data_IF_750278569466
#
_entry.id   IF_750278569466
#
_cell.length_a   1.000
_cell.length_b   1.000
_cell.length_c   1.000
_cell.angle_alpha   90.00
_cell.angle_beta   90.00
_cell.angle_gamma   90.00
#
_symmetry.space_group_name_H-M   'P 1'
#
loop_
_entity.id
_entity.type
_entity.pdbx_description
1 polymer ?
#
# COMPACT_ATOMS: atom_id res chain seq x y z
N UNK A 1 -52.48 30.07 -61.17
CA UNK A 1 -51.67 29.58 -61.12
C UNK A 1 -50.27 29.91 -61.02
N UNK A 2 -49.36 29.24 -60.15
CA UNK A 2 -48.46 29.96 -58.66
C UNK A 2 -47.34 30.42 -59.28
N UNK A 3 -46.94 31.90 -58.18
CA UNK A 3 -45.88 32.60 -58.34
C UNK A 3 -44.59 31.70 -57.53
N UNK A 4 -43.52 31.21 -57.23
CA UNK A 4 -42.76 30.46 -56.70
C UNK A 4 -42.08 31.59 -56.46
N UNK A 5 -41.96 31.69 -54.69
CA UNK A 5 -40.17 32.75 -54.34
C UNK A 5 -39.45 31.52 -54.21
N UNK A 6 -38.27 31.80 -54.30
CA UNK A 6 -36.86 30.84 -53.49
C UNK A 6 -36.81 31.64 -52.20
N UNK A 7 -37.01 30.50 -50.98
CA UNK A 7 -36.64 31.20 -49.89
C UNK A 7 -34.75 30.78 -49.44
N UNK A 8 -34.17 31.66 -49.97
CA UNK A 8 -33.03 31.27 -49.24
C UNK A 8 -32.61 30.86 -47.51
N UNK A 9 -32.07 30.20 -47.13
CA UNK A 9 -32.19 30.11 -45.55
C UNK A 9 -32.02 28.35 -45.49
N UNK A 10 -30.65 28.59 -45.25
CA UNK A 10 -30.04 26.80 -44.84
C UNK A 10 -28.40 27.01 -44.74
N UNK A 11 -27.50 27.62 -43.67
CA UNK A 11 -26.40 28.13 -43.70
C UNK A 11 -26.11 27.43 -41.89
N UNK A 12 -25.68 26.25 -42.04
CA UNK A 12 -25.30 25.43 -40.35
C UNK A 12 -24.33 26.55 -39.93
N UNK A 13 -24.70 27.10 -39.04
CA UNK A 13 -23.76 27.66 -38.23
C UNK A 13 -23.04 26.91 -37.59
N UNK A 14 -21.56 27.33 -37.52
CA UNK A 14 -21.00 26.32 -37.19
C UNK A 14 -20.79 26.44 -35.33
N UNK A 15 -21.05 25.59 -34.60
CA UNK A 15 -20.89 25.41 -33.39
C UNK A 15 -19.16 25.44 -33.06
N UNK A 16 -19.08 26.59 -32.44
CA UNK A 16 -17.47 26.93 -31.75
C UNK A 16 -17.23 26.01 -30.58
N UNK A 17 -16.60 24.95 -31.30
CA UNK A 17 -15.93 24.34 -29.68
C UNK A 17 -15.37 25.77 -28.97
N UNK A 18 -16.45 25.78 -27.77
CA UNK A 18 -15.89 26.25 -26.70
C UNK A 18 -14.84 25.36 -25.84
N UNK A 19 -13.28 25.63 -26.12
CA UNK A 19 -12.11 25.11 -25.56
C UNK A 19 -12.52 24.49 -23.91
N UNK A 20 -12.79 23.29 -23.45
CA UNK A 20 -12.75 23.03 -22.15
C UNK A 20 -11.56 23.96 -21.10
N UNK A 21 -12.05 24.37 -20.57
CA UNK A 21 -11.09 25.50 -19.79
C UNK A 21 -10.75 24.60 -18.48
N UNK A 22 -9.39 23.85 -18.87
CA UNK A 22 -8.95 22.56 -18.04
C UNK A 22 -8.96 23.86 -16.63
N UNK A 23 -9.47 23.26 -15.55
CA UNK A 23 -9.38 23.16 -14.17
C UNK A 23 -8.14 23.41 -13.75
N UNK A 24 -7.65 24.16 -13.27
CA UNK A 24 -6.07 24.53 -12.56
C UNK A 24 -5.76 23.39 -11.56
N UNK A 25 -4.95 22.48 -12.19
CA UNK A 25 -4.41 21.04 -11.20
C UNK A 25 -4.29 21.42 -10.35
N UNK A 26 -4.82 20.79 -9.56
CA UNK A 26 -4.37 21.03 -7.85
C UNK A 26 -2.69 20.69 -7.54
N UNK A 27 -2.07 20.86 -7.28
CA UNK A 27 -0.70 20.72 -7.01
C UNK A 27 -0.88 20.08 -5.61
N UNK A 28 0.16 18.90 -5.55
CA UNK A 28 0.53 18.18 -4.60
C UNK A 28 0.43 18.66 -3.17
N UNK A 29 1.56 19.79 -3.04
CA UNK A 29 2.01 20.80 -1.86
C UNK A 29 0.19 21.63 -1.21
N UNK A 30 -0.15 22.13 -2.48
CA UNK A 30 -1.37 23.04 -2.11
C UNK A 30 -2.61 22.03 -1.41
N UNK A 31 -2.52 20.81 -1.87
CA UNK A 31 -3.54 19.69 -1.40
C UNK A 31 -3.07 19.04 -0.10
N UNK A 32 -1.71 18.98 0.01
CA UNK A 32 -1.58 18.37 1.32
C UNK A 32 -1.49 19.47 2.64
N UNK A 33 -1.03 20.84 2.32
CA UNK A 33 -1.62 21.90 3.23
C UNK A 33 -3.04 22.04 3.13
N UNK A 34 -4.03 21.85 2.61
CA UNK A 34 -5.45 22.16 2.17
C UNK A 34 -6.02 21.42 3.18
N UNK A 35 -5.68 20.27 3.38
CA UNK A 35 -6.00 18.81 4.06
C UNK A 35 -5.51 18.32 5.13
N UNK A 36 -4.85 19.25 6.22
CA UNK A 36 -4.20 19.11 6.98
C UNK A 36 -3.25 17.74 7.33
N UNK A 37 -2.50 17.59 6.28
CA UNK A 37 -1.83 16.48 6.18
C UNK A 37 -0.50 16.41 7.21
N UNK A 38 -0.25 17.51 7.45
CA UNK A 38 0.86 17.77 8.43
C UNK A 38 0.57 17.15 9.88
N UNK A 39 -0.70 16.70 10.26
CA UNK A 39 -0.66 15.59 11.22
C UNK A 39 -0.66 14.36 11.32
N UNK A 40 0.03 13.96 11.99
CA UNK A 40 0.16 12.17 11.79
C UNK A 40 -1.05 11.78 12.29
N UNK A 41 -2.27 12.20 12.82
CA UNK A 41 -3.22 11.14 13.51
C UNK A 41 -4.40 10.51 12.21
N UNK A 42 -4.66 11.84 11.40
CA UNK A 42 -4.93 11.69 10.43
C UNK A 42 -4.91 10.56 9.52
N UNK A 43 -3.52 10.82 8.75
CA UNK A 43 -3.12 9.30 8.47
C UNK A 43 -3.01 7.99 8.77
N UNK A 44 -3.17 8.15 10.00
CA UNK A 44 -3.14 7.01 10.76
C UNK A 44 -4.53 6.21 10.98
N UNK A 45 -5.78 7.13 10.99
CA UNK A 45 -6.71 6.92 11.22
C UNK A 45 -7.64 6.45 9.61
N UNK A 46 -7.04 6.91 8.81
CA UNK A 46 -7.37 6.57 7.03
C UNK A 46 -6.50 5.18 7.09
N UNK A 47 -5.58 4.96 7.61
CA UNK A 47 -4.97 3.43 7.71
C UNK A 47 -5.66 2.30 8.23
N UNK A 48 -5.98 2.52 9.72
CA UNK A 48 -6.76 1.90 10.48
C UNK A 48 -8.57 0.99 9.93
N UNK A 49 -8.93 2.86 9.55
CA UNK A 49 -10.00 2.27 8.52
C UNK A 49 -10.18 1.29 7.17
N UNK A 50 -8.57 1.52 6.22
CA UNK A 50 -8.52 0.16 5.99
C UNK A 50 -8.94 -1.10 6.53
N UNK A 51 -8.51 -1.39 7.88
CA UNK A 51 -8.27 -2.48 8.15
C UNK A 51 -9.54 -2.91 9.05
N UNK A 52 -10.62 -1.87 8.80
CA UNK A 52 -11.92 -1.82 9.18
C UNK A 52 -11.86 -1.83 10.50
N UNK A 53 -11.31 -1.47 11.51
CA UNK A 53 -10.37 -0.93 12.74
C UNK A 53 -10.50 0.38 13.27
N UNK A 54 -11.31 0.96 14.05
CA UNK A 54 -11.20 2.66 14.41
C UNK A 54 -10.14 2.63 15.22
N UNK A 55 -9.27 3.88 15.43
CA UNK A 55 -8.89 4.07 15.97
C UNK A 55 -9.61 4.96 17.17
N UNK A 56 -9.03 4.40 18.47
CA UNK A 56 -10.01 4.79 19.98
C UNK A 56 -9.66 6.10 20.45
N UNK A 57 -7.82 6.25 20.39
CA UNK A 57 -7.08 7.50 20.97
C UNK A 57 -6.85 8.43 19.78
N UNK A 58 -7.25 9.67 19.99
CA UNK A 58 -6.98 11.21 18.93
C UNK A 58 -5.10 11.09 19.07
N UNK A 59 -4.34 10.41 19.95
CA UNK A 59 -3.09 10.65 20.55
C UNK A 59 -1.80 9.98 19.52
N UNK A 60 -1.55 10.32 18.77
CA UNK A 60 -0.55 9.80 17.75
C UNK A 60 0.60 8.49 18.24
N UNK A 61 1.43 9.30 19.27
CA UNK A 61 1.79 8.24 20.09
C UNK A 61 1.58 7.10 20.70
N UNK A 62 0.02 6.85 20.52
CA UNK A 62 -0.37 5.44 20.83
C UNK A 62 -1.09 4.86 19.94
N UNK A 63 -0.88 4.88 18.56
CA UNK A 63 -1.43 4.45 17.57
C UNK A 63 -0.96 3.22 17.25
N UNK A 64 0.51 2.67 16.83
CA UNK A 64 1.26 1.65 17.11
C UNK A 64 0.79 0.76 18.57
N UNK A 65 0.44 1.14 19.24
CA UNK A 65 0.36 0.61 20.44
C UNK A 65 -1.31 0.02 20.60
N UNK A 66 -2.29 0.77 20.19
CA UNK A 66 -3.60 0.32 19.72
C UNK A 66 -3.47 -0.33 18.68
N UNK A 67 -2.66 -0.05 17.63
CA UNK A 67 -2.60 -1.56 16.53
C UNK A 67 -2.43 -2.78 16.92
N UNK A 68 -1.66 -3.12 18.17
CA UNK A 68 -1.02 -4.42 18.87
C UNK A 68 -2.61 -4.94 19.22
N UNK A 69 -3.46 -3.72 20.03
CA UNK A 69 -4.08 -4.04 21.01
C UNK A 69 -5.34 -5.11 20.30
N UNK A 70 -5.36 -4.90 18.84
CA UNK A 70 -6.53 -5.45 17.51
C UNK A 70 -5.81 -6.04 16.87
N UNK A 71 -4.56 -6.79 17.42
CA UNK A 71 -3.30 -7.87 16.30
C UNK A 71 -2.98 -7.64 15.28
N UNK A 72 -2.66 -6.07 15.08
CA UNK A 72 -2.04 -5.42 13.93
C UNK A 72 -0.89 -5.13 15.04
N UNK A 73 0.04 -4.57 13.38
CA UNK A 73 1.47 -3.88 13.62
C UNK A 73 1.79 -3.02 13.04
N UNK A 74 2.57 -2.12 13.62
CA UNK A 74 3.21 -1.06 12.83
C UNK A 74 4.57 -1.77 11.96
N UNK A 75 4.98 -1.42 10.71
CA UNK A 75 6.05 -2.16 9.96
C UNK A 75 6.50 -0.74 9.51
N UNK A 76 7.55 0.03 10.16
CA UNK A 76 8.43 0.91 9.39
C UNK A 76 9.60 1.03 8.70
N UNK A 77 9.43 1.15 7.43
CA UNK A 77 10.74 1.18 6.70
C UNK A 77 10.86 2.15 5.67
N UNK A 78 12.31 1.87 5.30
CA UNK A 78 12.53 3.20 4.05
C UNK A 78 13.40 2.26 2.66
N UNK A 79 12.64 2.59 1.92
CA UNK A 79 12.85 1.74 0.49
C UNK A 79 12.33 2.59 -0.33
N UNK A 80 12.36 1.78 -2.13
CA UNK A 80 11.48 2.71 -3.00
C UNK A 80 10.22 2.35 -3.11
N UNK A 81 9.66 2.73 -4.29
CA UNK A 81 8.42 2.37 -5.08
C UNK A 81 8.08 0.95 -5.01
N UNK A 82 9.19 0.39 -5.82
CA UNK A 82 9.28 -1.03 -5.94
C UNK A 82 8.80 -1.46 -4.29
N UNK A 83 9.59 -1.44 -3.40
CA UNK A 83 9.71 -2.12 -1.92
C UNK A 83 8.15 -2.11 -1.79
N UNK A 84 7.52 -1.43 -2.16
CA UNK A 84 6.11 -0.75 -1.86
C UNK A 84 5.16 -1.96 -1.99
N UNK A 85 5.71 -1.66 -3.89
CA UNK A 85 4.61 -2.50 -4.64
C UNK A 85 4.80 -3.93 -4.24
N UNK A 86 5.92 -4.67 -3.96
CA UNK A 86 5.94 -6.17 -3.69
C UNK A 86 5.46 -6.48 -2.34
N UNK A 87 5.49 -5.69 -1.98
CA UNK A 87 4.23 -5.48 -0.61
C UNK A 87 3.08 -5.35 -0.56
N UNK A 88 2.35 -4.59 -1.44
CA UNK A 88 1.11 -4.38 -1.97
C UNK A 88 -0.19 -4.32 -1.08
N UNK A 89 0.72 -3.05 -0.16
CA UNK A 89 0.20 -3.29 1.51
C UNK A 89 0.00 -1.37 1.27
N UNK A 90 -1.32 -0.99 1.91
CA UNK A 90 -1.27 0.48 1.65
C UNK A 90 -0.44 1.19 2.95
N UNK A 91 -0.10 2.27 2.51
CA UNK A 91 1.40 2.53 3.50
C UNK A 91 0.92 4.54 3.53
N UNK A 92 1.47 4.59 5.02
CA UNK A 92 1.59 5.71 5.16
C UNK A 92 3.21 6.31 4.53
N UNK A 93 3.14 7.29 3.85
CA UNK A 93 4.13 7.94 3.22
C UNK A 93 4.73 9.04 4.15
N UNK A 94 5.69 9.63 4.16
CA UNK A 94 6.32 10.84 4.65
C UNK A 94 6.86 11.41 3.89
N UNK A 95 6.59 13.10 3.36
CA UNK A 95 6.51 13.83 2.45
C UNK A 95 7.42 15.22 3.25
N UNK A 96 8.69 15.55 2.55
CA UNK A 96 8.87 16.54 3.26
C UNK A 96 9.20 17.64 2.04
N UNK A 97 8.78 18.84 2.06
CA UNK A 97 8.74 20.17 1.28
C UNK A 97 10.05 21.05 1.30
N UNK A 98 10.62 21.89 0.83
CA UNK A 98 12.01 22.45 0.42
C UNK A 98 12.09 23.41 1.77
N UNK A 99 11.01 23.70 2.13
CA UNK A 99 11.19 24.70 3.47
C UNK A 99 11.25 23.80 4.71
N UNK A 100 11.22 21.80 4.52
CA UNK A 100 11.16 21.51 5.64
C UNK A 100 10.54 20.92 6.35
N UNK A 101 8.83 21.52 5.66
CA UNK A 101 7.58 21.10 6.41
C UNK A 101 7.55 19.53 6.09
N UNK A 102 6.80 18.74 6.57
CA UNK A 102 6.61 17.08 6.86
C UNK A 102 5.17 17.20 6.90
N UNK A 103 4.89 16.17 5.96
CA UNK A 103 3.33 15.57 5.53
C UNK A 103 3.42 13.79 5.98
N UNK A 104 2.28 13.52 6.34
CA UNK A 104 2.11 12.06 6.55
C UNK A 104 0.71 11.75 5.60
N UNK A 105 0.59 11.20 4.80
CA UNK A 105 -1.22 10.66 3.56
C UNK A 105 -0.48 9.25 3.49
N UNK A 106 -1.72 8.76 3.28
CA UNK A 106 -2.32 7.58 2.90
C UNK A 106 -2.04 7.34 1.41
N UNK A 107 -1.32 6.11 1.19
CA UNK A 107 -1.15 5.81 -0.16
C UNK A 107 -1.93 4.30 -0.52
N UNK A 108 -2.95 4.96 -1.07
CA UNK A 108 -4.03 3.70 -1.21
C UNK A 108 -3.55 2.85 -2.31
N UNK A 109 -2.74 3.41 -3.48
CA UNK A 109 -2.68 2.46 -4.38
C UNK A 109 -1.69 3.25 -5.34
N UNK A 110 -0.94 2.94 -6.27
CA UNK A 110 -0.22 3.29 -7.32
C UNK A 110 0.14 1.94 -8.18
N UNK A 111 0.77 2.92 -9.90
CA UNK A 111 1.25 1.69 -10.49
C UNK A 111 2.09 3.08 -10.89
N UNK A 112 3.09 2.97 -11.90
CA UNK A 112 4.27 3.15 -12.80
C UNK A 112 4.60 4.73 -13.00
N UNK A 113 3.01 5.07 -13.01
CA UNK A 113 2.44 6.49 -13.40
C UNK A 113 1.77 7.19 -12.29
N UNK A 114 1.07 7.14 -11.51
CA UNK A 114 -0.28 7.64 -10.77
C UNK A 114 0.26 7.08 -9.47
N UNK A 115 -0.47 7.48 -8.61
CA UNK A 115 -0.80 7.76 -7.23
C UNK A 115 -1.78 8.07 -6.84
N UNK A 116 -2.81 7.28 -6.05
CA UNK A 116 -4.01 7.70 -5.05
C UNK A 116 -3.46 7.98 -3.50
N UNK A 117 -2.97 9.15 -3.24
CA UNK A 117 -3.25 9.93 -1.88
C UNK A 117 -4.32 10.43 -1.08
N UNK A 118 -4.90 9.78 -0.17
CA UNK A 118 -6.08 10.10 1.02
C UNK A 118 -5.34 10.52 2.37
N UNK A 119 -6.22 11.66 2.48
CA UNK A 119 -6.30 12.66 3.45
C UNK A 119 -7.64 13.10 4.18
N UNK A 120 -8.20 12.22 5.44
CA UNK A 120 -9.34 11.75 5.70
C UNK A 120 -10.42 11.01 4.67
N UNK A 121 -11.14 12.06 4.16
CA UNK A 121 -12.75 11.75 3.69
C UNK A 121 -12.24 12.26 1.45
N UNK A 122 -11.06 12.85 1.56
CA UNK A 122 -10.55 13.03 0.32
C UNK A 122 -9.05 12.77 -0.43
N UNK A 123 -9.81 12.14 -1.08
CA UNK A 123 -8.56 11.23 -2.48
C UNK A 123 -8.64 11.75 -3.72
N UNK A 124 -7.19 12.18 -3.85
CA UNK A 124 -6.41 12.69 -5.31
C UNK A 124 -5.88 11.85 -5.95
N UNK A 125 -5.44 11.58 -7.27
CA UNK A 125 -4.42 11.09 -7.93
C UNK A 125 -3.65 12.00 -8.26
N UNK A 126 -2.54 11.91 -8.09
CA UNK A 126 -1.19 12.72 -8.63
C UNK A 126 -0.31 11.78 -9.33
N UNK A 127 0.33 12.29 -10.40
CA UNK A 127 1.58 11.64 -10.75
C UNK A 127 3.04 11.08 -9.66
N UNK A 128 3.22 9.85 -10.19
CA UNK A 128 4.51 9.60 -9.15
C UNK A 128 5.44 10.57 -9.18
N UNK A 129 5.90 10.96 -9.73
CA UNK A 129 6.89 12.15 -10.45
C UNK A 129 7.43 13.52 -9.46
N UNK A 130 5.70 13.82 -9.36
CA UNK A 130 5.36 15.06 -8.19
C UNK A 130 5.17 14.44 -6.89
N UNK A 131 5.14 13.45 -6.49
CA UNK A 131 5.33 12.60 -5.21
C UNK A 131 6.66 12.60 -4.83
N UNK A 132 7.45 11.64 -5.92
CA UNK A 132 9.08 11.37 -5.38
C UNK A 132 9.62 12.66 -5.18
N UNK A 133 9.86 13.50 -5.83
CA UNK A 133 10.24 15.11 -5.35
C UNK A 133 10.44 15.32 -4.04
N UNK A 134 9.52 15.01 -3.01
CA UNK A 134 9.42 14.93 -1.63
C UNK A 134 9.35 14.04 -0.90
N UNK A 135 9.21 12.51 -1.54
CA UNK A 135 9.64 11.52 -0.74
C UNK A 135 10.90 10.97 -0.31
N UNK A 136 11.39 10.61 0.53
CA UNK A 136 12.45 10.33 1.33
C UNK A 136 12.95 8.39 1.17
N UNK A 137 11.46 7.97 0.71
CA UNK A 137 11.66 6.99 1.03
C UNK A 137 10.91 6.22 2.55
N UNK A 138 10.61 7.07 3.36
CA UNK A 138 9.98 6.58 4.47
C UNK A 138 8.28 6.24 4.56
N UNK A 139 8.29 5.04 4.74
CA UNK A 139 6.86 4.41 4.91
C UNK A 139 6.25 3.92 6.41
N UNK A 140 5.18 3.42 6.66
CA UNK A 140 4.68 2.86 7.54
C UNK A 140 3.83 2.11 6.80
N UNK A 141 3.54 1.13 7.17
CA UNK A 141 2.37 -0.07 6.69
C UNK A 141 1.87 -0.71 8.18
N UNK A 142 0.43 -1.01 8.12
CA UNK A 142 -0.17 -1.98 9.22
C UNK A 142 0.19 -3.46 8.25
N UNK A 143 0.25 -4.46 9.28
CA UNK A 143 0.27 -5.70 8.93
C UNK A 143 -0.70 -6.68 10.12
N UNK A 144 -1.04 -7.69 9.73
CA UNK A 144 -1.33 -8.51 10.64
C UNK A 144 -0.33 -9.94 11.10
N UNK A 145 -0.03 -10.25 12.11
CA UNK A 145 1.11 -11.29 12.23
C UNK A 145 0.49 -12.26 12.59
N UNK A 146 1.56 -13.49 11.91
CA UNK A 146 0.56 -14.95 11.93
C UNK A 146 0.55 -15.14 13.38
N UNK A 147 -0.68 -15.89 13.75
CA UNK A 147 -0.82 -16.49 14.57
C UNK A 147 0.04 -17.36 15.71
N UNK A 148 1.22 -17.73 15.16
CA UNK A 148 2.98 -18.29 15.98
C UNK A 148 3.32 -17.61 16.14
N UNK A 149 3.37 -15.80 16.72
CA UNK A 149 4.02 -15.45 17.40
C UNK A 149 5.04 -14.73 16.41
N UNK A 150 6.48 -13.84 17.14
CA UNK A 150 7.29 -12.98 16.54
C UNK A 150 8.87 -14.11 16.75
N UNK A 151 8.11 -15.09 16.74
CA UNK A 151 9.76 -16.27 17.16
C UNK A 151 10.55 -16.21 15.79
N UNK A 152 11.94 -15.98 15.88
CA UNK A 152 12.74 -16.40 14.74
C UNK A 152 12.65 -17.74 14.12
N UNK A 153 12.13 -17.84 12.90
CA UNK A 153 12.02 -19.50 12.59
C UNK A 153 13.62 -19.15 11.85
N UNK A 154 14.42 -20.68 12.06
CA UNK A 154 15.77 -20.24 11.43
C UNK A 154 15.40 -22.01 11.31
N UNK A 155 17.27 -22.67 10.44
CA UNK A 155 17.06 -23.68 10.30
C UNK A 155 17.70 -24.46 11.98
N UNK A 156 17.08 -25.91 11.88
CA UNK A 156 16.80 -26.49 12.84
C UNK A 156 15.81 -26.25 13.44
N UNK A 157 14.92 -25.40 13.39
CA UNK A 157 13.56 -25.14 14.28
C UNK A 157 12.38 -26.18 13.77
N UNK A 158 11.72 -26.14 14.73
CA UNK A 158 10.23 -27.15 14.55
C UNK A 158 9.23 -26.80 15.42
N UNK A 159 8.28 -27.22 14.97
CA UNK A 159 6.64 -26.93 15.70
C UNK A 159 6.20 -26.16 15.19
N UNK A 160 4.80 -25.46 15.59
CA UNK A 160 4.05 -24.87 14.80
C UNK A 160 4.36 -23.50 13.78
N UNK A 161 4.82 -23.04 14.17
CA UNK A 161 6.06 -21.25 13.63
C UNK A 161 6.36 -22.27 12.43
N UNK A 162 6.86 -23.60 12.04
CA UNK A 162 7.31 -23.91 10.96
C UNK A 162 6.59 -24.75 10.06
N UNK A 163 5.51 -25.27 10.65
CA UNK A 163 4.34 -25.89 10.15
C UNK A 163 3.25 -24.90 9.40
N UNK A 164 3.29 -23.60 9.71
CA UNK A 164 2.61 -22.44 9.27
C UNK A 164 3.88 -21.75 8.23
N UNK A 165 4.87 -21.70 8.27
CA UNK A 165 5.58 -21.60 7.45
C UNK A 165 5.56 -22.16 5.69
N UNK A 166 5.87 -23.53 6.26
CA UNK A 166 5.51 -24.67 5.11
C UNK A 166 4.39 -24.25 4.30
N UNK A 167 3.27 -24.31 4.88
CA UNK A 167 2.10 -24.00 4.74
C UNK A 167 1.42 -22.94 4.01
N UNK A 168 2.26 -21.81 4.22
CA UNK A 168 2.48 -20.68 3.25
C UNK A 168 3.31 -20.26 2.36
N UNK A 169 4.79 -21.46 2.46
CA UNK A 169 5.24 -20.96 1.37
C UNK A 169 4.52 -21.91 0.01
N UNK A 170 3.78 -23.22 0.42
CA UNK A 170 2.62 -24.14 -0.44
C UNK A 170 2.14 -22.87 -0.95
N UNK A 171 1.28 -22.27 -0.66
CA UNK A 171 0.41 -21.35 -0.81
C UNK A 171 0.84 -20.46 -1.95
N UNK A 172 1.90 -19.64 -1.47
CA UNK A 172 2.91 -18.43 -2.30
C UNK A 172 3.34 -19.07 -3.68
N UNK A 173 3.69 -20.64 -3.64
CA UNK A 173 4.46 -21.45 -4.57
C UNK A 173 3.39 -22.56 -5.39
N UNK A 174 1.90 -22.22 -5.01
CA UNK A 174 1.34 -22.61 -5.52
C UNK A 174 0.89 -24.29 -5.60
N UNK A 175 1.06 -24.60 -5.04
CA UNK A 175 1.46 -26.11 -4.40
C UNK A 175 0.57 -26.53 -3.16
N UNK A 176 0.41 -27.71 -3.45
CA UNK A 176 -1.09 -28.61 -2.59
C UNK A 176 -0.80 -28.08 -1.08
N UNK A 177 -1.54 -27.60 -0.76
CA UNK A 177 -1.05 -27.34 1.47
C UNK A 177 -0.87 -28.54 1.45
N UNK A 178 0.32 -28.69 2.40
CA UNK A 178 0.68 -29.75 3.47
C UNK A 178 -0.47 -29.57 4.39
N UNK A 179 -0.72 -31.01 4.60
CA UNK A 179 -2.14 -31.40 5.56
C UNK A 179 -1.13 -32.24 6.78
N UNK A 180 0.26 -32.13 7.07
CA UNK A 180 0.95 -32.72 7.80
C UNK A 180 1.68 -31.87 8.72
N UNK A 181 1.84 -32.16 9.73
CA UNK A 181 2.10 -31.57 11.26
C UNK A 181 3.31 -32.11 11.74
N UNK A 182 4.36 -31.05 12.36
CA UNK A 182 5.70 -31.40 13.03
C UNK A 182 6.93 -31.42 11.72
N UNK A 183 6.75 -30.57 11.01
CA UNK A 183 7.57 -30.56 10.22
C UNK A 183 9.35 -29.87 10.53
N UNK A 184 10.19 -30.22 10.00
CA UNK A 184 11.61 -29.87 10.51
C UNK A 184 11.91 -28.49 9.75
N UNK A 185 12.80 -27.48 10.37
CA UNK A 185 13.71 -26.38 9.43
C UNK A 185 14.38 -27.27 8.68
N UNK A 186 14.44 -27.94 7.75
CA UNK A 186 15.45 -28.41 6.81
C UNK A 186 16.56 -27.35 5.98
N UNK A 187 17.41 -28.28 5.26
CA UNK A 187 17.69 -27.86 4.16
C UNK A 187 17.10 -27.83 3.19
N UNK A 188 15.86 -28.08 2.88
CA UNK A 188 15.22 -28.34 1.97
C UNK A 188 14.14 -26.93 1.63
N UNK A 189 13.33 -26.66 3.61
CA UNK A 189 12.92 -25.77 3.70
C UNK A 189 13.41 -24.59 3.51
N UNK A 190 15.00 -24.35 4.08
CA UNK A 190 15.56 -23.13 4.17
C UNK A 190 15.82 -22.49 2.43
N UNK A 191 16.37 -23.81 1.70
CA UNK A 191 16.05 -23.27 0.11
C UNK A 191 14.97 -22.64 -0.43
N UNK A 192 13.81 -23.12 -0.02
CA UNK A 192 12.37 -22.75 -0.06
C UNK A 192 12.62 -21.02 0.35
N UNK A 193 12.79 -20.80 1.72
CA UNK A 193 12.91 -19.55 2.13
C UNK A 193 13.81 -18.81 1.55
N UNK A 194 15.51 -19.22 1.11
CA UNK A 194 15.89 -18.26 0.50
C UNK A 194 15.73 -18.06 -0.51
N UNK A 195 14.92 -18.97 -1.50
CA UNK A 195 14.58 -18.23 -2.64
C UNK A 195 13.33 -17.29 -2.83
N UNK A 196 12.43 -17.30 -1.41
CA UNK A 196 11.30 -16.28 -1.39
C UNK A 196 11.95 -14.94 -1.16
N UNK A 197 13.44 -15.41 -0.31
CA UNK A 197 13.95 -13.70 -0.38
C UNK A 197 14.27 -13.20 -0.92
N UNK A 198 15.06 -14.55 -2.20
CA UNK A 198 15.68 -13.65 -2.72
C UNK A 198 14.60 -12.71 -4.38
N UNK A 199 13.47 -13.24 -3.97
CA UNK A 199 12.19 -12.75 -4.92
C UNK A 199 11.69 -11.85 -4.43
N UNK A 200 11.62 -11.72 -3.29
CA UNK A 200 11.34 -9.88 -2.82
C UNK A 200 11.88 -9.18 -2.39
N UNK A 201 13.73 -9.46 -2.70
CA UNK A 201 14.99 -8.51 -3.02
C UNK A 201 15.06 -8.39 -0.83
N UNK A 202 15.14 -9.24 -0.38
CA UNK A 202 15.33 -9.42 1.25
C UNK A 202 16.79 -9.67 1.24
N UNK A 203 17.54 -10.17 2.32
CA UNK A 203 18.47 -10.50 2.92
C UNK A 203 18.36 -12.31 2.75
N UNK A 204 18.78 -12.96 1.77
CA UNK A 204 18.67 -14.54 1.42
C UNK A 204 19.83 -15.46 2.60
N UNK A 205 19.34 -14.59 3.43
CA UNK A 205 20.25 -15.62 4.98
C UNK A 205 19.99 -16.81 4.94
N UNK A 206 17.85 -16.92 4.65
CA UNK A 206 17.58 -18.31 5.17
C UNK A 206 16.75 -18.35 6.20
N UNK A 207 16.87 -17.35 6.73
CA UNK A 207 16.14 -16.96 8.62
C UNK A 207 14.86 -15.98 8.27
N UNK A 208 13.67 -16.65 8.99
CA UNK A 208 12.55 -15.88 8.78
C UNK A 208 12.49 -15.25 9.90
N UNK A 209 12.87 -13.95 9.70
CA UNK A 209 13.04 -12.71 10.71
C UNK A 209 11.60 -11.68 10.21
N UNK A 210 11.30 -10.91 11.03
CA UNK A 210 9.98 -9.99 11.05
C UNK A 210 10.00 -9.53 9.48
N UNK A 211 10.92 -9.10 8.46
CA UNK A 211 11.11 -8.37 7.32
C UNK A 211 10.40 -9.46 6.39
N UNK A 212 10.91 -10.93 6.75
CA UNK A 212 10.67 -12.29 6.13
C UNK A 212 8.83 -12.22 6.16
N UNK A 213 8.68 -12.44 7.41
CA UNK A 213 7.20 -13.01 7.88
C UNK A 213 6.09 -11.41 7.41
N UNK A 214 6.66 -10.30 7.59
CA UNK A 214 5.78 -9.45 6.85
C UNK A 214 5.41 -9.79 5.37
N UNK A 215 6.71 -9.91 4.75
CA UNK A 215 6.87 -10.49 3.12
C UNK A 215 5.91 -11.68 3.08
N UNK A 216 6.25 -12.75 3.56
CA UNK A 216 5.54 -14.07 3.58
C UNK A 216 3.55 -13.71 3.97
N UNK A 217 3.45 -12.46 4.62
CA UNK A 217 1.89 -12.37 5.22
C UNK A 217 1.31 -11.45 4.25
N UNK A 218 2.19 -10.97 3.51
CA UNK A 218 1.45 -9.88 2.27
C UNK A 218 1.47 -10.80 0.94
N UNK A 219 1.88 -11.77 0.48
CA UNK A 219 2.04 -12.44 -0.37
C UNK A 219 1.32 -13.48 -0.81
N UNK A 220 0.15 -13.98 0.51
CA UNK A 220 -0.67 -15.04 0.42
C UNK A 220 -1.92 -14.34 1.32
N UNK A 221 -1.72 -13.06 1.08
CA UNK A 221 -2.98 -12.55 2.33
C UNK A 221 -4.33 -12.68 2.37
N UNK A 222 -4.87 -13.06 3.72
CA UNK A 222 -6.21 -12.92 3.78
C UNK A 222 -7.75 -12.48 3.07
N UNK A 223 -8.56 -12.46 2.82
CA UNK A 223 -9.98 -11.32 2.20
C UNK A 223 -9.52 -10.61 2.74
N UNK A 224 -9.94 -10.37 4.28
CA UNK A 224 -9.90 -9.15 4.97
C UNK A 224 -8.50 -8.36 5.08
N UNK A 225 -7.22 -8.76 4.51
CA UNK A 225 -6.09 -7.56 4.12
C UNK A 225 -6.37 -6.71 3.26
N UNK A 226 -6.17 -5.53 3.91
CA UNK A 226 -6.64 -4.22 2.84
C UNK A 226 -5.27 -4.45 1.87
N UNK A 227 -5.13 -4.10 0.46
CA UNK A 227 -4.31 -4.18 -0.44
C UNK A 227 -3.95 -2.74 -1.28
N UNK A 228 -3.43 -2.17 -2.04
CA UNK A 228 -2.63 -1.05 -3.00
C UNK A 228 -3.64 -1.52 -3.95
N UNK A 229 -4.36 -0.62 -4.19
CA UNK A 229 -5.25 -0.80 -5.85
C UNK A 229 -4.64 -0.06 -6.69
N UNK A 230 -4.43 -1.13 -7.49
CA UNK A 230 -4.03 -1.10 -8.95
C UNK A 230 -4.81 -0.20 -9.81
N UNK A 231 -4.37 1.14 -10.55
CA UNK A 231 -4.91 1.87 -11.62
C UNK A 231 -4.93 0.92 -12.81
N UNK A 232 -6.05 1.04 -13.58
CA UNK A 232 -6.36 0.34 -15.04
C UNK A 232 -5.34 0.85 -16.05
#
# INVERSE_FOLDING_TARGET
MSTHVASDRDKPLALTDVGAAQEPAITLLSWLKRNNATRSHTAMSDLFALWGVPLQREIDLDACEQARDVGLQCYFQNADWGAIQRKNLPAIIELTDTEGSRYRVLLRGFDDRQATLQAGRKQVVFHIEDIDRYWSGEYLVLWRPPAIGRELITPGSQGPAVDWLVRRLDRIEGRPPSTFEGYAYDDALTARVRDFQRRFELADDGIVGQHTLVHLSAAAPDPSQPRLKQHP
#
